data_IF_487423976641
#
_entry.id   IF_487423976641
#
_cell.length_a   1.000
_cell.length_b   1.000
_cell.length_c   1.000
_cell.angle_alpha   90.00
_cell.angle_beta   90.00
_cell.angle_gamma   90.00
#
_symmetry.space_group_name_H-M   'P 1'
#
loop_
_entity.id
_entity.type
_entity.pdbx_description
1 polymer ?
#
# COMPACT_ATOMS: atom_id res chain seq x y z
N UNK A 1 -21.66 3.51 -2.38
CA UNK A 1 -20.30 3.90 -2.02
C UNK A 1 -20.07 3.46 -0.87
N UNK A 2 -20.86 3.50 -0.06
CA UNK A 2 -20.70 2.65 1.86
C UNK A 2 -20.19 1.43 1.60
N UNK A 3 -20.14 0.31 0.75
CA UNK A 3 -20.53 -0.70 1.29
C UNK A 3 -18.57 -0.76 0.71
N UNK A 4 -18.46 -0.02 0.24
CA UNK A 4 -16.64 -0.10 -0.46
C UNK A 4 -15.96 0.26 1.06
N UNK A 5 -16.55 1.23 1.17
CA UNK A 5 -15.63 2.38 2.56
C UNK A 5 -14.94 1.27 3.90
N UNK A 6 -14.02 1.36 4.20
CA UNK A 6 -13.23 0.75 5.67
C UNK A 6 -14.58 1.24 6.39
N UNK A 7 -14.40 0.24 7.62
CA UNK A 7 -15.10 0.84 9.29
C UNK A 7 -13.67 1.31 9.36
N UNK A 8 -14.10 2.39 10.67
CA UNK A 8 -12.84 3.64 11.16
C UNK A 8 -13.08 2.72 12.49
N UNK A 9 -13.12 1.84 12.97
CA UNK A 9 -12.89 0.95 14.01
C UNK A 9 -11.83 0.08 13.58
N UNK A 10 -12.09 -0.75 12.55
CA UNK A 10 -10.71 -1.44 11.82
C UNK A 10 -9.51 -0.61 11.10
N UNK A 11 -10.04 0.73 10.69
CA UNK A 11 -8.97 1.09 10.23
C UNK A 11 -7.79 1.94 10.99
N UNK A 12 -8.50 2.06 12.32
CA UNK A 12 -7.94 2.84 13.47
C UNK A 12 -6.97 1.77 13.75
N UNK A 13 -7.44 0.29 13.96
CA UNK A 13 -6.88 -0.55 14.46
C UNK A 13 -5.62 -0.94 13.64
N UNK A 14 -5.39 -1.18 12.55
CA UNK A 14 -4.72 -0.96 11.77
C UNK A 14 -3.40 0.10 11.50
N UNK A 15 -4.11 1.29 11.72
CA UNK A 15 -3.14 2.31 12.00
C UNK A 15 -2.04 2.65 13.26
N UNK A 16 -2.96 2.01 14.29
CA UNK A 16 -1.98 1.63 15.37
C UNK A 16 -1.10 0.06 15.30
N UNK A 17 -2.04 -1.10 14.93
CA UNK A 17 -0.72 -1.80 14.41
C UNK A 17 0.68 -1.39 13.58
N UNK A 18 0.48 -0.86 12.40
CA UNK A 18 1.52 -0.15 11.72
C UNK A 18 2.32 0.86 12.44
N UNK A 19 1.85 1.64 12.94
CA UNK A 19 2.70 2.60 13.92
C UNK A 19 3.38 2.32 14.49
N UNK A 20 3.04 0.90 15.75
CA UNK A 20 3.87 0.36 16.51
C UNK A 20 5.34 -0.06 16.15
N UNK A 21 5.09 -0.70 14.47
CA UNK A 21 6.05 -1.34 13.60
C UNK A 21 7.02 -0.37 12.95
N UNK A 22 6.41 0.57 11.88
CA UNK A 22 6.84 1.31 10.81
C UNK A 22 8.03 2.04 11.68
N UNK A 23 9.29 2.29 11.46
CA UNK A 23 10.18 3.41 11.50
C UNK A 23 10.74 4.13 10.49
N UNK A 24 11.38 4.88 10.61
CA UNK A 24 12.57 5.80 10.01
C UNK A 24 12.05 6.01 8.74
N UNK A 25 12.30 5.58 7.58
CA UNK A 25 11.95 5.79 6.06
C UNK A 25 10.81 4.89 5.48
N UNK A 26 10.67 3.95 6.10
CA UNK A 26 9.87 2.98 5.91
C UNK A 26 8.67 2.86 5.08
N UNK A 27 8.06 2.64 3.61
CA UNK A 27 6.98 2.82 2.87
C UNK A 27 6.11 1.81 3.01
N UNK A 28 4.76 2.27 3.32
CA UNK A 28 3.92 2.00 3.42
C UNK A 28 2.43 1.87 2.38
N UNK A 29 1.90 1.22 2.13
CA UNK A 29 1.02 1.32 0.75
C UNK A 29 -0.21 1.15 1.42
N UNK A 30 -1.38 1.96 1.27
CA UNK A 30 -2.38 1.92 1.93
C UNK A 30 -3.39 2.67 1.03
N UNK A 31 -4.87 2.63 1.40
CA UNK A 31 -5.94 3.01 0.81
C UNK A 31 -5.54 5.07 1.55
N UNK A 32 -6.26 5.86 0.65
CA UNK A 32 -6.15 7.42 1.24
C UNK A 32 -7.10 7.52 2.30
N UNK A 33 -8.12 6.94 2.82
CA UNK A 33 -9.04 6.71 4.00
C UNK A 33 -8.26 6.72 4.95
N UNK A 34 -7.03 6.13 5.15
CA UNK A 34 -6.43 5.52 6.28
C UNK A 34 -4.88 6.32 6.50
N UNK A 35 -4.65 6.41 4.62
CA UNK A 35 -2.70 7.06 4.63
C UNK A 35 -2.65 8.12 5.50
N UNK A 36 -3.70 9.37 6.10
CA UNK A 36 -3.20 10.19 7.59
C UNK A 36 -3.37 9.89 8.79
N UNK A 37 -3.17 8.09 9.27
CA UNK A 37 -3.17 8.00 10.62
C UNK A 37 -1.80 7.49 10.43
N UNK A 38 -1.02 6.60 9.21
CA UNK A 38 -0.02 5.58 9.25
C UNK A 38 1.47 7.08 9.35
N UNK A 39 2.12 7.04 10.27
CA UNK A 39 3.52 7.35 10.30
C UNK A 39 4.40 6.48 9.31
N UNK A 40 5.00 7.41 8.72
CA UNK A 40 6.23 6.62 7.97
C UNK A 40 6.02 7.81 6.15
N UNK A 41 6.69 7.00 5.29
CA UNK A 41 6.79 7.14 3.86
C UNK A 41 5.26 6.92 3.23
N UNK A 42 3.97 7.30 2.97
CA UNK A 42 2.79 6.19 2.75
C UNK A 42 2.65 6.98 1.37
N UNK A 43 2.26 5.82 0.40
CA UNK A 43 1.48 6.06 -1.01
C UNK A 43 0.23 4.86 -0.96
N UNK A 44 -0.36 5.36 -1.97
CA UNK A 44 -1.84 4.71 -2.20
C UNK A 44 -1.29 3.76 -3.52
N UNK A 45 -1.96 2.86 -3.44
CA UNK A 45 -1.92 1.79 -5.23
C UNK A 45 -1.76 2.49 -6.34
N UNK A 46 -2.71 3.77 -6.52
CA UNK A 46 -2.48 4.17 -8.05
C UNK A 46 -0.76 5.21 -7.85
N UNK A 47 -0.15 5.52 -6.55
CA UNK A 47 1.10 5.93 -6.73
C UNK A 47 2.33 4.65 -6.88
N UNK A 48 1.85 3.23 -6.30
CA UNK A 48 3.17 2.32 -6.46
C UNK A 48 2.37 1.69 -7.91
N UNK A 49 1.20 1.63 -8.76
CA UNK A 49 0.58 1.37 -10.14
C UNK A 49 1.78 2.21 -10.76
N UNK A 50 2.18 3.58 -10.90
CA UNK A 50 2.44 4.46 -11.46
C UNK A 50 4.37 4.40 -11.29
N UNK A 51 4.63 3.86 -10.28
CA UNK A 51 5.94 3.86 -9.87
C UNK A 51 6.67 2.25 -11.02
N UNK A 52 5.49 1.37 -10.88
CA UNK A 52 6.04 0.62 -11.55
C UNK A 52 5.41 -0.04 -13.20
N UNK A 53 5.45 1.90 -12.97
CA UNK A 53 5.21 1.79 -14.93
C UNK A 53 3.70 2.12 -15.50
N UNK A 54 2.53 1.79 -14.66
CA UNK A 54 1.42 1.53 -14.96
C UNK A 54 0.92 3.16 -15.01
N UNK A 55 -0.08 3.98 -16.31
CA UNK A 55 -0.82 4.71 -15.85
C UNK A 55 -2.19 4.57 -15.20
N UNK A 56 -2.37 5.29 -14.62
CA UNK A 56 -3.49 5.34 -13.24
C UNK A 56 -4.42 6.31 -14.09
N UNK A 57 -5.84 6.23 -13.71
CA UNK A 57 -6.82 7.02 -14.12
C UNK A 57 -6.90 8.45 -13.67
N UNK A 58 -6.09 8.62 -12.54
CA UNK A 58 -5.73 10.25 -12.14
C UNK A 58 -4.62 10.63 -11.64
N UNK A 59 -3.64 9.88 -12.27
CA UNK A 59 -2.22 10.06 -12.11
C UNK A 59 -1.48 10.06 -13.54
N UNK A 60 -1.07 11.09 -13.94
CA UNK A 60 -1.06 11.17 -15.74
C UNK A 60 0.32 10.29 -15.60
N UNK A 61 0.30 9.81 -16.87
CA UNK A 61 1.83 8.41 -16.94
C UNK A 61 2.70 9.03 -17.23
N UNK A 62 3.17 10.21 -17.62
CA UNK A 62 4.13 11.05 -17.63
C UNK A 62 4.62 11.79 -16.24
N UNK A 63 4.05 11.58 -15.24
CA UNK A 63 4.43 12.11 -14.05
C UNK A 63 5.93 12.21 -14.04
N UNK A 64 6.70 12.85 -14.20
CA UNK A 64 7.93 13.19 -14.02
C UNK A 64 8.66 13.13 -12.42
N UNK A 65 10.04 12.21 -12.40
CA UNK A 65 10.26 11.49 -11.24
C UNK A 65 10.32 13.00 -10.31
N UNK A 66 10.72 13.85 -10.60
CA UNK A 66 11.55 15.07 -9.66
C UNK A 66 9.81 15.40 -9.03
N UNK A 67 8.68 14.49 -9.30
CA UNK A 67 7.04 15.41 -8.47
C UNK A 67 6.96 14.44 -7.44
N UNK A 68 7.94 13.21 -7.50
CA UNK A 68 7.75 12.05 -6.68
C UNK A 68 8.54 12.46 -5.10
N UNK A 69 8.02 12.50 -4.05
CA UNK A 69 9.34 12.96 -2.93
C UNK A 69 10.18 11.94 -2.42
N UNK A 70 9.50 10.92 -3.04
CA UNK A 70 10.24 9.27 -2.44
C UNK A 70 9.68 8.17 -3.81
N UNK A 71 10.02 6.92 -3.63
CA UNK A 71 10.38 6.09 -4.60
C UNK A 71 8.73 5.41 -3.82
N UNK A 72 7.50 5.27 -4.79
CA UNK A 72 6.43 4.56 -4.44
C UNK A 72 6.21 3.18 -4.64
N UNK A 73 7.42 2.73 -5.43
CA UNK A 73 7.06 1.40 -5.77
C UNK A 73 6.90 -0.13 -4.48
N UNK A 74 5.93 -0.36 -4.74
CA UNK A 74 5.50 -1.27 -3.83
C UNK A 74 6.44 -1.86 -3.23
N UNK A 75 7.16 -2.78 -4.05
CA UNK A 75 8.26 -3.82 -3.70
C UNK A 75 9.45 -3.26 -2.48
N UNK A 76 9.21 -2.38 -2.91
CA UNK A 76 10.23 -1.70 -1.48
C UNK A 76 9.25 -1.07 -0.32
N UNK A 77 7.87 -1.55 -0.44
CA UNK A 77 7.23 -1.32 1.05
C UNK A 77 7.30 -2.25 1.66
N UNK A 78 7.57 -1.97 3.79
CA UNK A 78 7.58 -2.65 4.40
C UNK A 78 6.28 -3.33 4.64
N UNK A 79 5.25 -2.39 4.46
CA UNK A 79 3.47 -2.88 4.71
C UNK A 79 3.27 -2.54 3.49
N UNK A 80 2.00 -3.14 3.06
CA UNK A 80 1.17 -2.83 2.35
C UNK A 80 -0.46 -3.74 2.65
N UNK A 81 -1.40 -2.55 2.62
CA UNK A 81 -2.56 -2.77 3.32
C UNK A 81 -3.88 -2.84 2.35
N UNK A 82 -4.09 -4.09 2.50
CA UNK A 82 -5.43 -4.51 1.07
C UNK A 82 -6.58 -4.38 1.90
N UNK A 83 -7.73 -3.39 1.23
CA UNK A 83 -9.46 -3.46 1.69
C UNK A 83 -10.10 -3.24 0.82
N UNK A 84 -11.39 -3.16 0.89
CA UNK A 84 -12.80 -3.66 0.14
C UNK A 84 -12.47 -2.53 -0.86
N UNK A 85 -11.95 -1.41 -1.06
CA UNK A 85 -11.82 -0.77 -2.39
C UNK A 85 -10.90 -0.81 -3.25
N UNK A 86 -9.60 -1.60 -2.75
CA UNK A 86 -8.81 -2.11 -4.01
C UNK A 86 -8.97 -3.64 -4.18
N UNK A 87 -9.67 -4.14 -3.27
CA UNK A 87 -10.02 -5.39 -3.61
C UNK A 87 -11.41 -5.88 -4.53
N UNK A 88 -12.43 -4.82 -4.45
CA UNK A 88 -13.50 -4.57 -4.89
C UNK A 88 -13.77 -3.74 -6.25
N UNK A 89 -13.36 -2.95 -6.09
CA UNK A 89 -13.04 -1.81 -7.33
C UNK A 89 -11.61 -1.55 -8.29
N UNK A 90 -10.92 -1.68 -7.09
CA UNK A 90 -9.57 -0.75 -8.18
C UNK A 90 -8.75 -1.77 -8.82
N UNK A 91 -9.14 -2.94 -9.00
CA UNK A 91 -8.43 -4.48 -9.32
C UNK A 91 -8.68 -4.57 -10.82
N UNK A 92 -10.10 -3.63 -11.40
CA UNK A 92 -10.67 -3.99 -12.09
C UNK A 92 -10.92 -2.48 -13.07
N UNK A 93 -10.30 -0.94 -12.03
CA UNK A 93 -10.62 -0.43 -12.67
C UNK A 93 -8.86 0.51 -12.72
N UNK A 94 -7.96 0.61 -12.20
CA UNK A 94 -6.97 0.88 -12.01
C UNK A 94 -5.69 -0.24 -12.74
N UNK A 95 -5.30 0.25 -13.34
CA UNK A 95 -3.91 -0.46 -14.24
C UNK A 95 -3.03 -0.78 -13.85
N UNK A 96 -2.45 -1.84 -13.45
CA UNK A 96 -1.45 -2.51 -12.63
C UNK A 96 -2.23 -3.14 -11.15
N UNK A 97 -3.00 -2.79 -10.97
CA UNK A 97 -3.18 -2.91 -9.06
C UNK A 97 -3.52 -4.56 -9.02
N UNK A 98 -4.39 -5.07 -10.32
CA UNK A 98 -4.54 -6.14 -9.95
C UNK A 98 -3.17 -7.26 -9.78
N UNK A 99 -2.11 -7.03 -10.45
CA UNK A 99 -1.12 -7.55 -10.56
C UNK A 99 -0.64 -7.09 -9.41
N UNK A 100 -0.12 -6.13 -8.81
CA UNK A 100 0.06 -5.37 -7.32
C UNK A 100 -0.32 -6.45 -6.28
N UNK A 101 -1.48 -6.62 -6.35
CA UNK A 101 -2.89 -7.47 -5.47
C UNK A 101 -2.03 -9.09 -5.71
N UNK A 102 -1.99 -9.54 -6.78
CA UNK A 102 -1.25 -10.78 -6.59
C UNK A 102 -0.12 -11.06 -6.30
N UNK A 103 0.91 -10.21 -6.73
CA UNK A 103 2.35 -10.13 -5.78
C UNK A 103 2.11 -10.26 -4.46
N UNK A 104 1.78 -9.47 -3.76
CA UNK A 104 1.30 -9.30 -2.33
C UNK A 104 0.79 -10.07 -1.74
N UNK A 105 -0.36 -10.64 -2.53
CA UNK A 105 -0.86 -11.67 -1.50
C UNK A 105 -0.21 -13.71 -1.56
N UNK A 106 0.76 -13.04 -2.41
CA UNK A 106 1.92 -14.28 -1.60
C UNK A 106 2.38 -13.96 -0.63
N UNK A 107 2.82 -12.37 0.00
CA UNK A 107 3.74 -11.94 1.20
C UNK A 107 2.85 -12.68 2.18
N UNK A 108 3.48 -12.45 3.41
CA UNK A 108 2.39 -12.55 5.20
C UNK A 108 1.82 -12.03 5.11
N UNK A 109 0.75 -12.34 5.49
CA UNK A 109 -0.58 -11.70 6.43
C UNK A 109 0.05 -11.52 7.46
N UNK A 110 0.50 -10.43 8.44
CA UNK A 110 0.93 -10.14 9.50
C UNK A 110 -0.01 -10.05 10.76
N UNK A 111 -1.53 -9.06 10.20
CA UNK A 111 -2.12 -8.53 10.85
C UNK A 111 -3.87 -8.37 10.03
N UNK A 112 -5.11 -8.96 10.35
CA UNK A 112 -6.21 -8.32 9.86
C UNK A 112 -7.07 -7.95 11.05
N UNK A 113 -8.13 -6.69 10.31
CA UNK A 113 -9.13 -6.32 11.66
C UNK A 113 -10.41 -6.24 10.39
N UNK A 114 -11.09 -6.71 10.59
CA UNK A 114 -12.77 -6.83 10.11
C UNK A 114 -12.38 -7.06 8.14
N UNK A 115 -12.33 -6.52 7.65
CA UNK A 115 -11.65 -7.13 6.26
C UNK A 115 -10.64 -6.12 5.49
N UNK A 116 -9.63 -5.39 6.07
CA UNK A 116 -8.56 -5.04 6.12
C UNK A 116 -7.74 -5.88 6.65
N UNK A 117 -6.45 -6.34 5.79
CA UNK A 117 -5.45 -6.89 5.61
C UNK A 117 -3.95 -6.48 5.42
N UNK A 118 -3.16 -6.77 6.08
CA UNK A 118 -1.77 -6.25 6.19
C UNK A 118 -0.64 -6.93 5.96
N UNK A 119 0.07 -6.72 4.81
CA UNK A 119 1.10 -7.70 4.35
C UNK A 119 2.19 -7.11 4.42
N UNK A 120 3.31 -7.76 4.57
CA UNK A 120 4.45 -7.61 5.26
C UNK A 120 5.83 -8.21 4.28
N UNK A 121 6.45 -7.51 3.27
CA UNK A 121 7.11 -7.56 2.80
C UNK A 121 8.80 -8.14 3.51
N UNK A 122 8.91 -9.31 3.61
CA UNK A 122 10.17 -10.55 4.77
C UNK A 122 11.43 -10.44 3.29
N UNK A 123 11.69 -9.50 2.56
CA UNK A 123 12.47 -9.89 1.56
C UNK A 123 13.59 -9.08 1.83
N UNK A 124 13.18 -7.73 3.07
CA UNK A 124 14.47 -6.76 3.67
C UNK A 124 15.52 -7.61 4.64
N UNK A 125 15.52 -8.63 4.77
CA UNK A 125 16.10 -9.86 5.39
C UNK A 125 17.36 -10.12 5.09
N UNK A 126 17.79 -10.24 3.79
CA UNK A 126 18.95 -10.89 2.92
C UNK A 126 19.28 -9.54 2.51
N UNK A 127 20.16 -8.84 3.43
CA UNK A 127 21.67 -8.16 2.37
C UNK A 127 22.07 -7.59 3.57
N UNK A 128 22.87 -8.04 4.41
CA UNK A 128 24.43 -7.61 4.64
C UNK A 128 25.52 -8.12 4.80
N UNK A 129 26.35 -7.43 3.69
CA UNK A 129 28.10 -8.36 3.79
C UNK A 129 28.74 -7.46 5.26
N UNK A 130 29.57 -8.10 5.34
CA UNK A 130 30.18 -7.54 6.88
C UNK A 130 31.62 -7.03 5.51
#
# INVERSE_FOLDING_TARGET
>A
VDPFLVDAGDAVGVAEFLNSRVQGDDLVIVSPTMSWMVNGRVADFQLAAVAVGYGTPHIPADLPAERQVFDADYRLARFVVVDKLWHNWAQFNVPGVAEILQDVAEWPLIFESGDVQVYENVEETVFQPD
#
